data_IF_418307015950
#
_entry.id   IF_418307015950
#
_cell.length_a   1.000
_cell.length_b   1.000
_cell.length_c   1.000
_cell.angle_alpha   90.00
_cell.angle_beta   90.00
_cell.angle_gamma   90.00
#
_symmetry.space_group_name_H-M   'P 1'
#
loop_
_entity.id
_entity.type
_entity.pdbx_description
1 polymer ?
2 non-polymer ?
3 non-polymer ?
4 non-polymer ?
5 non-polymer ?
6 water ?
#
# COMPACT_ATOMS: atom_id res chain seq x y z
N UNK A 1 19.43 20.36 -4.81
CA UNK A 1 18.02 19.98 -4.56
C UNK A 1 17.50 19.05 -5.66
N UNK A 2 17.61 19.52 -6.91
CA UNK A 2 17.19 18.73 -8.08
C UNK A 2 18.11 17.54 -8.34
N UNK A 3 19.42 17.76 -8.16
CA UNK A 3 20.42 16.69 -8.30
C UNK A 3 20.31 15.64 -7.19
N UNK A 4 20.00 16.09 -5.97
CA UNK A 4 19.75 15.19 -4.84
C UNK A 4 18.53 14.33 -5.04
N UNK A 5 17.44 14.93 -5.53
CA UNK A 5 16.21 14.18 -5.81
C UNK A 5 16.44 13.14 -6.92
N UNK A 6 17.14 13.55 -7.98
CA UNK A 6 17.50 12.64 -9.08
C UNK A 6 18.34 11.45 -8.61
N UNK A 7 19.25 11.69 -7.67
CA UNK A 7 20.08 10.63 -7.07
C UNK A 7 19.22 9.62 -6.29
N UNK A 8 18.25 10.10 -5.52
CA UNK A 8 17.32 9.22 -4.79
C UNK A 8 16.48 8.39 -5.76
N UNK A 9 16.04 9.01 -6.85
CA UNK A 9 15.22 8.34 -7.88
C UNK A 9 15.98 7.32 -8.77
N UNK A 10 17.30 7.23 -8.60
CA UNK A 10 18.08 6.12 -9.18
C UNK A 10 17.61 4.75 -8.67
N UNK A 11 17.03 4.72 -7.46
CA UNK A 11 16.47 3.50 -6.87
C UNK A 11 14.95 3.35 -7.06
N UNK A 12 14.38 3.99 -8.08
CA UNK A 12 12.94 3.96 -8.35
C UNK A 12 12.36 2.54 -8.46
N UNK A 13 13.12 1.65 -9.12
CA UNK A 13 12.69 0.26 -9.33
C UNK A 13 13.22 -0.73 -8.28
N UNK A 14 13.79 -0.21 -7.19
CA UNK A 14 14.42 -1.04 -6.16
C UNK A 14 13.64 -1.06 -4.84
N UNK A 15 13.70 -2.19 -4.15
CA UNK A 15 13.19 -2.32 -2.79
C UNK A 15 14.04 -1.49 -1.89
N UNK A 16 13.42 -0.72 -1.00
CA UNK A 16 14.15 0.16 -0.10
C UNK A 16 14.67 1.43 -0.75
N UNK A 17 13.88 2.00 -1.65
CA UNK A 17 14.07 3.40 -2.06
C UNK A 17 13.78 4.26 -0.84
N UNK A 18 14.63 5.24 -0.56
CA UNK A 18 14.43 6.11 0.60
C UNK A 18 13.37 7.17 0.28
N UNK A 19 12.11 6.82 0.54
CA UNK A 19 10.97 7.72 0.29
C UNK A 19 10.96 8.93 1.24
N UNK A 20 11.59 8.80 2.41
CA UNK A 20 11.73 9.92 3.36
C UNK A 20 12.59 11.03 2.76
N UNK A 21 13.73 10.66 2.17
CA UNK A 21 14.59 11.60 1.43
C UNK A 21 13.88 12.20 0.22
N UNK A 22 13.10 11.38 -0.49
CA UNK A 22 12.30 11.86 -1.63
C UNK A 22 11.30 12.94 -1.19
N UNK A 23 10.66 12.72 -0.03
CA UNK A 23 9.79 13.72 0.59
C UNK A 23 10.54 15.02 0.91
N UNK A 24 11.75 14.88 1.45
CA UNK A 24 12.60 16.04 1.78
C UNK A 24 13.02 16.87 0.58
N UNK A 25 13.49 16.21 -0.46
CA UNK A 25 13.96 16.89 -1.68
C UNK A 25 12.85 17.29 -2.67
N UNK A 26 11.61 16.86 -2.42
CA UNK A 26 10.44 17.29 -3.21
C UNK A 26 9.53 18.28 -2.46
N UNK A 27 10.03 18.83 -1.36
CA UNK A 27 9.28 19.73 -0.47
C UNK A 27 7.96 19.15 -0.01
N UNK A 28 8.06 18.00 0.65
CA UNK A 28 6.91 17.28 1.23
C UNK A 28 5.79 16.97 0.23
N UNK A 29 6.18 16.54 -0.97
CA UNK A 29 5.24 16.03 -1.98
C UNK A 29 5.72 14.67 -2.54
N UNK A 30 5.93 13.67 -1.65
CA UNK A 30 6.44 12.38 -2.09
C UNK A 30 5.50 11.58 -2.98
N UNK A 31 4.19 11.67 -2.76
CA UNK A 31 3.21 10.91 -3.56
C UNK A 31 3.13 11.41 -5.00
N UNK A 32 3.01 12.72 -5.19
CA UNK A 32 3.02 13.33 -6.53
C UNK A 32 4.33 13.06 -7.27
N UNK A 33 5.45 13.22 -6.56
CA UNK A 33 6.79 13.02 -7.12
C UNK A 33 7.01 11.58 -7.59
N UNK A 34 6.75 10.63 -6.68
CA UNK A 34 7.01 9.22 -6.95
C UNK A 34 6.04 8.64 -7.99
N UNK A 35 4.78 9.10 -7.99
CA UNK A 35 3.79 8.66 -8.98
C UNK A 35 4.11 9.16 -10.38
N UNK A 36 4.55 10.42 -10.50
CA UNK A 36 5.02 10.96 -11.78
C UNK A 36 6.25 10.19 -12.28
N UNK A 37 7.19 9.89 -11.38
CA UNK A 37 8.38 9.10 -11.71
C UNK A 37 7.99 7.70 -12.18
N UNK A 38 7.09 7.04 -11.45
CA UNK A 38 6.61 5.69 -11.80
C UNK A 38 5.88 5.66 -13.14
N UNK A 39 4.98 6.61 -13.36
CA UNK A 39 4.20 6.68 -14.62
C UNK A 39 5.06 6.96 -15.86
N UNK A 40 6.07 7.83 -15.71
CA UNK A 40 7.03 8.07 -16.79
C UNK A 40 7.90 6.84 -17.05
N UNK A 41 8.37 6.21 -15.98
CA UNK A 41 9.18 4.98 -16.04
C UNK A 41 8.50 3.82 -16.77
N UNK A 42 7.20 3.63 -16.51
CA UNK A 42 6.42 2.56 -17.14
C UNK A 42 5.72 2.95 -18.46
N UNK A 43 5.95 4.19 -18.93
CA UNK A 43 5.26 4.76 -20.11
C UNK A 43 3.73 4.79 -19.98
N UNK A 44 3.23 4.90 -18.75
CA UNK A 44 1.79 4.85 -18.48
C UNK A 44 1.03 6.09 -19.00
N UNK A 45 1.69 7.25 -18.98
CA UNK A 45 1.09 8.47 -19.54
C UNK A 45 0.90 8.35 -21.05
N UNK A 46 1.90 7.80 -21.74
CA UNK A 46 1.84 7.57 -23.19
C UNK A 46 0.83 6.47 -23.54
N UNK A 47 0.91 5.34 -22.86
CA UNK A 47 0.05 4.17 -23.15
C UNK A 47 -1.44 4.47 -22.96
N UNK A 48 -1.78 5.15 -21.87
CA UNK A 48 -3.17 5.51 -21.57
C UNK A 48 -3.54 6.95 -21.92
N UNK A 49 -2.63 7.65 -22.62
CA UNK A 49 -2.89 8.99 -23.18
C UNK A 49 -3.34 9.98 -22.10
N UNK A 50 -2.52 10.08 -21.06
CA UNK A 50 -2.73 10.99 -19.94
C UNK A 50 -1.73 12.12 -20.11
N UNK A 51 -2.22 13.36 -20.15
CA UNK A 51 -1.33 14.52 -20.21
C UNK A 51 -0.63 14.71 -18.87
N UNK A 52 0.57 15.28 -18.91
CA UNK A 52 1.31 15.63 -17.67
C UNK A 52 0.52 16.60 -16.80
N UNK A 53 -0.19 17.55 -17.41
CA UNK A 53 -1.04 18.50 -16.68
C UNK A 53 -2.16 17.81 -15.91
N UNK A 54 -2.89 16.92 -16.60
CA UNK A 54 -4.00 16.17 -15.97
C UNK A 54 -3.51 15.26 -14.84
N UNK A 55 -2.40 14.56 -15.08
CA UNK A 55 -1.84 13.65 -14.08
C UNK A 55 -1.34 14.40 -12.84
N UNK A 56 -0.55 15.44 -13.06
CA UNK A 56 -0.03 16.27 -11.95
C UNK A 56 -1.17 16.93 -11.17
N UNK A 57 -2.17 17.46 -11.86
CA UNK A 57 -3.32 18.11 -11.20
C UNK A 57 -4.10 17.14 -10.30
N UNK A 58 -4.36 15.92 -10.80
CA UNK A 58 -5.02 14.90 -9.97
C UNK A 58 -4.16 14.49 -8.77
N UNK A 59 -2.88 14.20 -9.05
CA UNK A 59 -1.95 13.72 -8.00
C UNK A 59 -1.73 14.74 -6.89
N UNK A 60 -1.64 16.02 -7.23
CA UNK A 60 -1.54 17.09 -6.26
C UNK A 60 -2.80 17.19 -5.39
N UNK A 61 -3.97 17.08 -6.02
CA UNK A 61 -5.25 17.07 -5.30
C UNK A 61 -5.41 15.83 -4.40
N UNK A 62 -5.02 14.67 -4.91
CA UNK A 62 -5.01 13.42 -4.12
C UNK A 62 -4.13 13.56 -2.89
N UNK A 63 -2.91 14.05 -3.10
CA UNK A 63 -1.94 14.26 -2.02
C UNK A 63 -2.42 15.28 -0.99
N UNK A 64 -3.12 16.33 -1.44
CA UNK A 64 -3.76 17.30 -0.54
C UNK A 64 -4.85 16.68 0.35
N UNK A 65 -5.50 15.62 -0.12
CA UNK A 65 -6.53 14.91 0.65
C UNK A 65 -5.99 13.86 1.60
N UNK A 66 -4.67 13.66 1.61
CA UNK A 66 -4.00 12.97 2.73
C UNK A 66 -3.72 13.97 3.83
N UNK A 67 -3.93 13.56 5.08
CA UNK A 67 -3.84 14.45 6.24
C UNK A 67 -2.40 14.62 6.66
N UNK A 68 -1.90 15.86 6.62
CA UNK A 68 -0.52 16.15 7.02
C UNK A 68 -0.28 15.98 8.53
N UNK A 69 -1.32 16.21 9.34
CA UNK A 69 -1.21 16.15 10.81
C UNK A 69 -1.34 14.73 11.42
N UNK A 70 -1.53 13.70 10.59
CA UNK A 70 -1.46 12.30 11.05
C UNK A 70 -0.05 11.76 10.84
N UNK A 71 0.44 10.96 11.79
CA UNK A 71 1.85 10.55 11.84
C UNK A 71 2.23 9.51 10.78
N UNK A 72 1.38 8.51 10.59
CA UNK A 72 1.66 7.39 9.69
C UNK A 72 0.84 7.45 8.39
N UNK A 73 -0.48 7.50 8.51
CA UNK A 73 -1.37 7.41 7.35
C UNK A 73 -1.51 8.72 6.61
N UNK A 74 -0.39 9.18 6.07
CA UNK A 74 -0.30 10.43 5.30
C UNK A 74 0.24 10.10 3.91
N UNK A 75 0.56 11.11 3.10
CA UNK A 75 1.00 10.89 1.71
C UNK A 75 2.36 10.18 1.56
N UNK A 76 3.19 10.20 2.60
CA UNK A 76 4.47 9.47 2.61
C UNK A 76 4.24 7.96 2.59
N UNK A 77 3.29 7.50 3.40
CA UNK A 77 2.88 6.09 3.41
C UNK A 77 2.26 5.66 2.10
N UNK A 78 1.40 6.50 1.53
CA UNK A 78 0.80 6.25 0.21
C UNK A 78 1.87 6.14 -0.88
N UNK A 79 2.83 7.07 -0.86
CA UNK A 79 3.96 7.06 -1.80
C UNK A 79 4.84 5.81 -1.65
N UNK A 80 5.05 5.39 -0.40
CA UNK A 80 5.82 4.17 -0.10
C UNK A 80 5.12 2.91 -0.64
N UNK A 81 3.80 2.81 -0.43
CA UNK A 81 3.03 1.65 -0.88
C UNK A 81 2.91 1.60 -2.42
N UNK A 82 2.78 2.76 -3.05
CA UNK A 82 2.77 2.86 -4.52
C UNK A 82 4.11 2.43 -5.13
N UNK A 83 5.21 2.91 -4.58
CA UNK A 83 6.55 2.54 -5.06
C UNK A 83 6.87 1.07 -4.80
N UNK A 84 6.42 0.54 -3.67
CA UNK A 84 6.59 -0.89 -3.35
C UNK A 84 5.76 -1.77 -4.27
N UNK A 85 4.53 -1.33 -4.57
CA UNK A 85 3.68 -2.01 -5.55
C UNK A 85 4.32 -2.00 -6.95
N UNK A 86 4.91 -0.86 -7.31
CA UNK A 86 5.66 -0.72 -8.57
C UNK A 86 6.82 -1.71 -8.66
N UNK A 87 7.50 -1.96 -7.55
CA UNK A 87 8.60 -2.95 -7.52
C UNK A 87 8.06 -4.39 -7.63
N UNK A 88 7.01 -4.70 -6.87
CA UNK A 88 6.41 -6.04 -6.87
C UNK A 88 5.84 -6.44 -8.24
N UNK A 89 5.27 -5.48 -8.96
CA UNK A 89 4.79 -5.70 -10.33
C UNK A 89 5.89 -6.13 -11.30
N UNK A 90 7.13 -5.73 -11.04
CA UNK A 90 8.30 -6.13 -11.85
C UNK A 90 9.11 -7.32 -11.30
N UNK A 91 8.49 -8.15 -10.45
CA UNK A 91 9.16 -9.35 -9.93
C UNK A 91 9.26 -10.38 -11.07
N UNK A 92 10.48 -10.91 -11.33
CA UNK A 92 10.74 -11.84 -12.48
C UNK A 92 9.75 -12.99 -12.70
N UNK A 93 9.24 -13.57 -11.62
CA UNK A 93 8.26 -14.66 -11.71
C UNK A 93 6.91 -14.24 -12.30
N UNK A 94 6.60 -12.93 -12.26
CA UNK A 94 5.37 -12.39 -12.85
C UNK A 94 5.60 -11.65 -14.19
N UNK A 95 6.72 -11.92 -14.86
CA UNK A 95 7.04 -11.26 -16.13
C UNK A 95 6.02 -11.60 -17.22
N UNK A 96 5.45 -10.55 -17.83
CA UNK A 96 4.45 -10.67 -18.90
C UNK A 96 3.13 -11.33 -18.47
N UNK A 97 2.87 -11.40 -17.17
CA UNK A 97 1.66 -12.01 -16.62
C UNK A 97 0.50 -11.02 -16.67
N UNK A 98 0.75 -9.80 -16.17
CA UNK A 98 -0.30 -8.79 -16.04
C UNK A 98 -0.39 -7.87 -17.24
N UNK A 99 -1.60 -7.41 -17.53
CA UNK A 99 -1.83 -6.46 -18.62
C UNK A 99 -1.44 -5.05 -18.17
N UNK A 100 -1.37 -4.14 -19.14
CA UNK A 100 -1.11 -2.73 -18.86
C UNK A 100 -2.18 -2.13 -17.94
N UNK A 101 -3.44 -2.51 -18.18
CA UNK A 101 -4.57 -2.05 -17.36
C UNK A 101 -4.46 -2.52 -15.90
N UNK A 102 -4.05 -3.78 -15.71
CA UNK A 102 -3.82 -4.33 -14.37
C UNK A 102 -2.68 -3.63 -13.63
N UNK A 103 -1.61 -3.31 -14.35
CA UNK A 103 -0.47 -2.54 -13.82
C UNK A 103 -0.90 -1.14 -13.39
N UNK A 104 -1.64 -0.46 -14.27
CA UNK A 104 -2.21 0.87 -14.00
C UNK A 104 -3.11 0.84 -12.75
N UNK A 105 -4.01 -0.14 -12.71
CA UNK A 105 -4.96 -0.31 -11.60
C UNK A 105 -4.29 -0.54 -10.26
N UNK A 106 -3.25 -1.37 -10.24
CA UNK A 106 -2.52 -1.69 -9.00
C UNK A 106 -1.79 -0.49 -8.40
N UNK A 107 -1.10 0.26 -9.26
CA UNK A 107 -0.34 1.43 -8.82
C UNK A 107 -1.30 2.56 -8.38
N UNK A 108 -2.38 2.74 -9.14
CA UNK A 108 -3.43 3.70 -8.76
C UNK A 108 -4.07 3.31 -7.43
N UNK A 109 -4.45 2.03 -7.29
CA UNK A 109 -5.03 1.51 -6.04
C UNK A 109 -4.14 1.81 -4.84
N UNK A 110 -2.84 1.55 -4.98
CA UNK A 110 -1.86 1.82 -3.94
C UNK A 110 -1.75 3.31 -3.58
N UNK A 111 -1.82 4.16 -4.60
CA UNK A 111 -1.77 5.63 -4.40
C UNK A 111 -2.96 6.18 -3.60
N UNK A 112 -4.17 5.66 -3.88
CA UNK A 112 -5.39 6.14 -3.23
C UNK A 112 -5.79 5.36 -1.96
N UNK A 113 -5.08 4.27 -1.64
CA UNK A 113 -5.59 3.26 -0.69
C UNK A 113 -5.86 3.73 0.72
N UNK A 114 -5.24 4.85 1.13
CA UNK A 114 -5.47 5.45 2.45
C UNK A 114 -5.87 6.93 2.41
N UNK A 115 -6.38 7.41 1.27
CA UNK A 115 -6.68 8.85 1.13
C UNK A 115 -7.77 9.29 2.12
N UNK A 116 -7.56 10.45 2.75
CA UNK A 116 -8.47 11.01 3.76
C UNK A 116 -8.59 10.14 5.02
N UNK A 117 -7.44 9.61 5.47
CA UNK A 117 -7.38 8.80 6.70
C UNK A 117 -7.46 9.73 7.90
N UNK A 118 -8.38 9.46 8.85
CA UNK A 118 -8.48 10.33 10.03
C UNK A 118 -7.44 10.06 11.14
N UNK A 119 -6.70 8.97 11.02
CA UNK A 119 -5.69 8.58 12.00
C UNK A 119 -6.18 7.62 13.07
N UNK A 120 -7.35 7.01 12.85
CA UNK A 120 -7.93 6.02 13.77
C UNK A 120 -8.38 4.78 13.00
N UNK A 121 -8.53 3.67 13.72
CA UNK A 121 -8.88 2.38 13.12
C UNK A 121 -10.38 2.29 12.78
N UNK A 122 -10.73 1.26 11.99
CA UNK A 122 -12.13 0.91 11.74
C UNK A 122 -12.92 0.64 13.01
N UNK A 123 -12.30 -0.09 13.95
CA UNK A 123 -12.93 -0.41 15.25
C UNK A 123 -13.26 0.83 16.07
N UNK A 124 -12.41 1.85 16.02
CA UNK A 124 -12.69 3.14 16.68
C UNK A 124 -13.93 3.81 16.10
N UNK A 125 -14.00 3.88 14.77
CA UNK A 125 -15.13 4.48 14.06
C UNK A 125 -16.44 3.72 14.27
N UNK A 126 -16.35 2.39 14.35
CA UNK A 126 -17.50 1.53 14.64
C UNK A 126 -18.01 1.77 16.07
N UNK A 127 -17.09 1.71 17.04
CA UNK A 127 -17.44 1.87 18.47
C UNK A 127 -17.90 3.28 18.85
N UNK A 128 -17.50 4.30 18.09
CA UNK A 128 -17.95 5.68 18.30
C UNK A 128 -19.19 6.08 17.47
N UNK A 129 -19.78 5.12 16.75
CA UNK A 129 -20.95 5.36 15.89
C UNK A 129 -20.72 6.49 14.87
N UNK A 130 -19.57 6.43 14.20
CA UNK A 130 -19.20 7.42 13.18
C UNK A 130 -20.14 7.39 11.98
N UNK A 131 -20.27 8.53 11.31
CA UNK A 131 -21.05 8.64 10.08
C UNK A 131 -20.57 7.66 9.00
N UNK A 132 -19.24 7.48 8.91
CA UNK A 132 -18.64 6.54 7.96
C UNK A 132 -19.02 5.09 8.26
N UNK A 133 -18.98 4.71 9.54
CA UNK A 133 -19.39 3.36 9.98
C UNK A 133 -20.87 3.09 9.69
N UNK A 134 -21.71 4.10 9.92
CA UNK A 134 -23.15 4.06 9.57
C UNK A 134 -23.37 3.89 8.07
N UNK A 135 -22.65 4.68 7.27
CA UNK A 135 -22.75 4.62 5.80
C UNK A 135 -22.45 3.23 5.23
N UNK A 136 -21.42 2.56 5.75
CA UNK A 136 -20.94 1.29 5.20
C UNK A 136 -21.22 0.05 6.08
N UNK A 137 -22.16 0.17 7.01
CA UNK A 137 -22.56 -0.96 7.89
C UNK A 137 -21.38 -1.68 8.57
N UNK A 138 -20.44 -0.90 9.11
CA UNK A 138 -19.24 -1.42 9.79
C UNK A 138 -18.31 -2.31 8.93
N UNK A 139 -18.53 -2.37 7.62
CA UNK A 139 -17.83 -3.29 6.72
C UNK A 139 -16.78 -2.49 5.95
N UNK A 140 -15.50 -2.78 6.20
CA UNK A 140 -14.38 -2.12 5.50
C UNK A 140 -14.57 -0.61 5.46
N UNK A 141 -14.90 -0.03 6.63
CA UNK A 141 -15.40 1.35 6.72
C UNK A 141 -14.48 2.36 6.05
N UNK A 142 -13.23 2.39 6.48
CA UNK A 142 -12.26 3.34 5.95
C UNK A 142 -11.84 3.01 4.52
N UNK A 143 -11.73 1.72 4.20
CA UNK A 143 -11.33 1.28 2.86
C UNK A 143 -12.38 1.66 1.81
N UNK A 144 -13.66 1.51 2.16
CA UNK A 144 -14.76 2.03 1.33
C UNK A 144 -14.66 3.54 1.15
N UNK A 145 -14.34 4.24 2.24
CA UNK A 145 -14.17 5.70 2.22
C UNK A 145 -13.03 6.14 1.34
N UNK A 146 -11.90 5.43 1.42
CA UNK A 146 -10.71 5.72 0.59
C UNK A 146 -11.03 5.63 -0.88
N UNK A 147 -11.78 4.59 -1.26
CA UNK A 147 -12.26 4.43 -2.64
C UNK A 147 -13.18 5.57 -3.08
N UNK A 148 -14.14 5.92 -2.21
CA UNK A 148 -15.09 7.00 -2.50
C UNK A 148 -14.39 8.33 -2.80
N UNK A 149 -13.40 8.69 -1.98
CA UNK A 149 -12.64 9.94 -2.15
C UNK A 149 -11.73 9.87 -3.38
N UNK A 150 -10.97 8.77 -3.51
CA UNK A 150 -10.07 8.57 -4.65
C UNK A 150 -10.74 8.64 -6.01
N UNK A 151 -11.92 8.01 -6.12
CA UNK A 151 -12.70 8.03 -7.37
C UNK A 151 -13.37 9.38 -7.63
N UNK A 152 -13.94 9.99 -6.58
CA UNK A 152 -14.65 11.28 -6.73
C UNK A 152 -13.73 12.41 -7.19
N UNK A 153 -12.47 12.39 -6.76
CA UNK A 153 -11.47 13.39 -7.18
C UNK A 153 -11.16 13.36 -8.68
N UNK A 154 -11.42 12.23 -9.35
CA UNK A 154 -11.30 12.14 -10.82
C UNK A 154 -12.28 13.07 -11.55
N UNK A 155 -13.42 13.38 -10.92
CA UNK A 155 -14.43 14.28 -11.48
C UNK A 155 -14.14 15.77 -11.29
N UNK A 156 -13.08 16.11 -10.56
CA UNK A 156 -12.63 17.51 -10.44
C UNK A 156 -12.08 18.02 -11.77
N UNK A 157 -11.99 19.35 -11.90
CA UNK A 157 -11.53 19.98 -13.14
C UNK A 157 -10.09 19.57 -13.48
N UNK A 158 -9.90 19.09 -14.72
CA UNK A 158 -8.60 18.62 -15.22
C UNK A 158 -7.96 17.51 -14.40
N UNK A 159 -8.80 16.62 -13.85
CA UNK A 159 -8.34 15.52 -12.99
C UNK A 159 -8.64 14.09 -13.48
N UNK A 160 -9.43 13.95 -14.55
CA UNK A 160 -9.81 12.61 -15.03
C UNK A 160 -8.66 11.97 -15.80
N UNK A 161 -7.79 11.28 -15.06
CA UNK A 161 -6.65 10.56 -15.64
C UNK A 161 -7.04 9.31 -16.45
N UNK A 162 -8.29 8.85 -16.34
CA UNK A 162 -8.78 7.68 -17.09
C UNK A 162 -9.70 8.04 -18.27
N UNK A 163 -9.70 9.30 -18.68
CA UNK A 163 -10.60 9.79 -19.73
C UNK A 163 -10.42 9.07 -21.07
N UNK A 164 -9.18 8.75 -21.43
CA UNK A 164 -8.87 8.09 -22.71
C UNK A 164 -8.79 6.56 -22.68
N UNK A 165 -9.10 5.96 -21.54
CA UNK A 165 -9.37 4.51 -21.47
C UNK A 165 -10.68 4.21 -22.20
N UNK A 166 -10.83 2.98 -22.69
CA UNK A 166 -12.10 2.54 -23.28
C UNK A 166 -13.13 2.34 -22.16
N UNK A 167 -14.41 2.26 -22.55
CA UNK A 167 -15.49 2.03 -21.58
C UNK A 167 -15.30 0.75 -20.76
N UNK A 168 -14.93 -0.35 -21.44
CA UNK A 168 -14.69 -1.63 -20.78
C UNK A 168 -13.45 -1.57 -19.88
N UNK A 169 -12.42 -0.86 -20.33
CA UNK A 169 -11.20 -0.63 -19.52
C UNK A 169 -11.48 0.19 -18.25
N UNK A 170 -12.30 1.23 -18.38
CA UNK A 170 -12.72 2.05 -17.23
C UNK A 170 -13.54 1.24 -16.22
N UNK A 171 -14.49 0.46 -16.72
CA UNK A 171 -15.32 -0.42 -15.88
C UNK A 171 -14.51 -1.51 -15.18
N UNK A 172 -13.58 -2.14 -15.91
CA UNK A 172 -12.74 -3.21 -15.37
C UNK A 172 -11.71 -2.68 -14.36
N UNK A 173 -11.09 -1.54 -14.69
CA UNK A 173 -10.14 -0.88 -13.77
C UNK A 173 -10.81 -0.48 -12.45
N UNK A 174 -12.05 0.05 -12.53
CA UNK A 174 -12.82 0.38 -11.34
C UNK A 174 -12.99 -0.84 -10.43
N UNK A 175 -13.42 -1.95 -11.00
CA UNK A 175 -13.57 -3.21 -10.26
C UNK A 175 -12.29 -3.67 -9.59
N UNK A 176 -11.18 -3.66 -10.35
CA UNK A 176 -9.87 -4.11 -9.84
C UNK A 176 -9.30 -3.20 -8.74
N UNK A 177 -9.49 -1.89 -8.88
CA UNK A 177 -9.06 -0.92 -7.86
C UNK A 177 -9.83 -1.13 -6.56
N UNK A 178 -11.15 -1.30 -6.67
CA UNK A 178 -12.00 -1.64 -5.52
C UNK A 178 -11.51 -2.91 -4.82
N UNK A 179 -11.27 -3.97 -5.59
CA UNK A 179 -10.75 -5.24 -5.06
C UNK A 179 -9.44 -5.06 -4.30
N UNK A 180 -8.50 -4.31 -4.88
CA UNK A 180 -7.17 -4.12 -4.28
C UNK A 180 -7.18 -3.22 -3.04
N UNK A 181 -8.00 -2.17 -3.05
CA UNK A 181 -8.13 -1.27 -1.89
C UNK A 181 -8.86 -1.98 -0.75
N UNK A 182 -9.95 -2.69 -1.06
CA UNK A 182 -10.66 -3.50 -0.05
C UNK A 182 -9.78 -4.61 0.54
N UNK A 183 -8.83 -5.11 -0.25
CA UNK A 183 -7.84 -6.10 0.20
C UNK A 183 -6.85 -5.59 1.26
N UNK A 184 -6.80 -4.27 1.48
CA UNK A 184 -6.00 -3.69 2.57
C UNK A 184 -6.74 -3.66 3.93
N UNK A 185 -8.02 -4.06 3.93
CA UNK A 185 -8.78 -4.27 5.17
C UNK A 185 -8.26 -5.54 5.86
N UNK A 186 -7.74 -5.39 7.08
CA UNK A 186 -7.22 -6.52 7.87
C UNK A 186 -8.24 -7.62 8.17
N UNK A 187 -9.53 -7.28 8.14
CA UNK A 187 -10.61 -8.27 8.27
C UNK A 187 -10.61 -9.34 7.17
N UNK A 188 -10.08 -9.00 5.98
CA UNK A 188 -9.96 -9.94 4.86
C UNK A 188 -8.59 -10.64 4.77
N UNK A 189 -7.71 -10.41 5.75
CA UNK A 189 -6.34 -10.94 5.73
C UNK A 189 -6.25 -12.44 5.65
N UNK A 190 -6.99 -13.12 6.52
CA UNK A 190 -6.93 -14.59 6.62
C UNK A 190 -7.49 -15.27 5.37
N UNK A 191 -8.58 -14.72 4.82
CA UNK A 191 -9.16 -15.22 3.56
C UNK A 191 -8.24 -15.02 2.36
N UNK A 192 -7.60 -13.86 2.27
CA UNK A 192 -6.61 -13.57 1.22
C UNK A 192 -5.42 -14.53 1.28
N UNK A 193 -4.88 -14.71 2.48
CA UNK A 193 -3.74 -15.61 2.71
C UNK A 193 -4.09 -17.08 2.41
N UNK A 194 -5.30 -17.50 2.78
CA UNK A 194 -5.80 -18.84 2.46
C UNK A 194 -5.89 -19.08 0.95
N UNK A 195 -6.36 -18.08 0.21
CA UNK A 195 -6.38 -18.13 -1.25
C UNK A 195 -4.96 -18.11 -1.86
N UNK A 196 -4.06 -17.34 -1.26
CA UNK A 196 -2.66 -17.29 -1.70
C UNK A 196 -1.95 -18.63 -1.49
N UNK A 197 -2.20 -19.27 -0.34
CA UNK A 197 -1.67 -20.62 -0.06
C UNK A 197 -2.18 -21.67 -1.05
N UNK A 198 -3.47 -21.58 -1.41
CA UNK A 198 -4.07 -22.48 -2.40
C UNK A 198 -3.41 -22.36 -3.78
N UNK A 199 -3.15 -21.12 -4.21
CA UNK A 199 -2.46 -20.86 -5.47
C UNK A 199 -1.01 -21.34 -5.46
N UNK A 200 -0.33 -21.21 -4.32
CA UNK A 200 1.04 -21.73 -4.14
C UNK A 200 1.07 -23.26 -4.21
N UNK A 201 0.12 -23.90 -3.55
CA UNK A 201 -0.02 -25.37 -3.57
C UNK A 201 -0.32 -25.96 -4.96
N UNK A 202 -0.99 -25.18 -5.81
CA UNK A 202 -1.38 -25.61 -7.16
C UNK A 202 -0.84 -24.67 -8.26
N UNK A 203 0.38 -24.16 -8.08
CA UNK A 203 0.96 -23.22 -9.04
C UNK A 203 1.48 -23.92 -10.31
N UNK A 204 1.34 -23.25 -11.45
CA UNK A 204 1.83 -23.73 -12.74
C UNK A 204 2.95 -22.80 -13.19
N UNK A 205 4.12 -23.37 -13.50
CA UNK A 205 5.33 -22.62 -13.83
C UNK A 205 5.87 -23.03 -15.21
N UNK A 206 6.37 -22.06 -15.97
CA UNK A 206 6.95 -22.29 -17.30
C UNK A 206 8.39 -22.81 -17.19
N UNK A 207 9.00 -23.12 -18.33
CA UNK A 207 10.40 -23.56 -18.38
C UNK A 207 11.39 -22.46 -17.94
N UNK A 208 11.10 -21.21 -18.33
CA UNK A 208 11.89 -20.05 -17.91
C UNK A 208 11.74 -19.72 -16.42
N UNK A 209 10.63 -20.14 -15.81
CA UNK A 209 10.35 -19.93 -14.39
C UNK A 209 9.37 -18.80 -14.11
N UNK A 210 8.35 -18.67 -14.95
CA UNK A 210 7.33 -17.62 -14.86
C UNK A 210 5.99 -18.23 -14.46
N UNK A 211 5.26 -17.55 -13.56
CA UNK A 211 3.99 -18.05 -13.04
C UNK A 211 2.90 -17.94 -14.12
N UNK A 212 2.09 -19.00 -14.24
CA UNK A 212 0.99 -19.06 -15.20
C UNK A 212 -0.34 -18.89 -14.46
N UNK A 213 -1.16 -17.94 -14.93
CA UNK A 213 -2.48 -17.67 -14.36
C UNK A 213 -3.55 -17.90 -15.42
N UNK A 214 -4.43 -18.87 -15.18
CA UNK A 214 -5.41 -19.33 -16.18
C UNK A 214 -6.58 -18.37 -16.37
N UNK A 215 -7.10 -17.83 -15.29
CA UNK A 215 -8.33 -17.01 -15.31
C UNK A 215 -8.20 -15.69 -14.52
N UNK A 216 -9.21 -14.84 -14.66
CA UNK A 216 -9.27 -13.53 -13.98
C UNK A 216 -9.22 -13.62 -12.46
N UNK A 217 -9.86 -14.65 -11.90
CA UNK A 217 -9.91 -14.86 -10.44
C UNK A 217 -8.51 -15.08 -9.84
N UNK A 218 -7.70 -15.88 -10.52
CA UNK A 218 -6.30 -16.11 -10.12
C UNK A 218 -5.45 -14.84 -10.22
N UNK A 219 -5.68 -14.06 -11.28
CA UNK A 219 -4.93 -12.80 -11.51
C UNK A 219 -5.23 -11.77 -10.42
N UNK A 220 -6.53 -11.53 -10.16
CA UNK A 220 -6.96 -10.55 -9.17
C UNK A 220 -6.60 -10.95 -7.73
N UNK A 221 -6.61 -12.25 -7.44
CA UNK A 221 -6.20 -12.76 -6.13
C UNK A 221 -4.70 -12.52 -5.84
N UNK A 222 -3.87 -12.62 -6.88
CA UNK A 222 -2.45 -12.28 -6.77
C UNK A 222 -2.28 -10.76 -6.59
N UNK A 223 -3.03 -9.98 -7.37
CA UNK A 223 -2.99 -8.50 -7.30
C UNK A 223 -3.50 -7.97 -5.96
N UNK A 224 -4.59 -8.54 -5.45
CA UNK A 224 -5.10 -8.25 -4.09
C UNK A 224 -4.01 -8.49 -3.04
N UNK A 225 -3.39 -9.67 -3.08
CA UNK A 225 -2.31 -10.02 -2.16
C UNK A 225 -1.05 -9.16 -2.34
N UNK A 226 -0.77 -8.73 -3.56
CA UNK A 226 0.39 -7.87 -3.86
C UNK A 226 0.30 -6.51 -3.15
N UNK A 227 -0.86 -5.86 -3.28
CA UNK A 227 -1.08 -4.55 -2.64
C UNK A 227 -1.12 -4.70 -1.11
N UNK A 228 -1.69 -5.79 -0.63
CA UNK A 228 -1.70 -6.13 0.79
C UNK A 228 -0.29 -6.33 1.31
N UNK A 229 0.54 -7.04 0.54
CA UNK A 229 1.97 -7.19 0.85
C UNK A 229 2.70 -5.83 0.88
N UNK A 230 2.44 -5.00 -0.12
CA UNK A 230 3.05 -3.66 -0.19
C UNK A 230 2.64 -2.76 0.98
N UNK A 231 1.37 -2.87 1.38
CA UNK A 231 0.84 -2.15 2.54
C UNK A 231 1.51 -2.62 3.86
N UNK A 232 1.78 -3.93 3.96
CA UNK A 232 2.48 -4.51 5.11
C UNK A 232 3.97 -4.76 4.83
N UNK A 233 4.62 -3.84 4.10
CA UNK A 233 6.00 -4.01 3.67
C UNK A 233 7.06 -3.36 4.59
N UNK A 234 6.63 -2.51 5.53
CA UNK A 234 7.58 -1.78 6.40
C UNK A 234 8.60 -2.69 7.11
N UNK A 235 8.15 -3.82 7.70
CA UNK A 235 9.10 -4.72 8.38
C UNK A 235 10.10 -5.45 7.47
N UNK A 236 9.83 -5.49 6.16
CA UNK A 236 10.73 -6.12 5.19
C UNK A 236 11.77 -5.16 4.60
N UNK A 237 11.70 -3.87 4.95
CA UNK A 237 12.67 -2.88 4.48
C UNK A 237 13.89 -2.89 5.39
N UNK A 238 14.94 -2.20 4.94
CA UNK A 238 16.18 -2.04 5.74
C UNK A 238 15.85 -1.41 7.09
N UNK A 239 16.56 -1.85 8.13
CA UNK A 239 16.19 -1.55 9.52
C UNK A 239 16.02 -0.05 9.83
N UNK A 240 16.91 0.78 9.28
CA UNK A 240 16.84 2.24 9.47
C UNK A 240 15.53 2.86 8.95
N UNK A 241 15.02 2.32 7.84
CA UNK A 241 13.72 2.74 7.29
C UNK A 241 12.56 2.19 8.14
N UNK A 242 12.63 0.90 8.47
CA UNK A 242 11.61 0.23 9.29
C UNK A 242 11.41 0.90 10.66
N UNK A 243 12.51 1.27 11.32
CA UNK A 243 12.44 1.98 12.60
C UNK A 243 11.72 3.33 12.51
N UNK A 244 11.91 4.05 11.41
CA UNK A 244 11.20 5.32 11.16
C UNK A 244 9.70 5.10 10.99
N UNK A 245 9.31 4.05 10.26
CA UNK A 245 7.90 3.66 10.11
C UNK A 245 7.29 3.25 11.43
N UNK A 246 8.07 2.54 12.26
CA UNK A 246 7.61 2.13 13.58
C UNK A 246 7.38 3.33 14.51
N UNK A 247 8.27 4.32 14.47
CA UNK A 247 8.09 5.56 15.23
C UNK A 247 6.78 6.29 14.87
N UNK A 248 6.46 6.32 13.59
CA UNK A 248 5.27 7.02 13.08
C UNK A 248 3.97 6.30 13.44
N UNK A 249 3.94 4.98 13.26
CA UNK A 249 2.73 4.18 13.57
C UNK A 249 2.39 4.15 15.06
N UNK A 250 3.42 4.07 15.92
CA UNK A 250 3.20 4.10 17.37
C UNK A 250 2.72 5.47 17.85
N UNK A 251 3.21 6.55 17.23
CA UNK A 251 2.72 7.91 17.51
C UNK A 251 1.23 8.02 17.20
N UNK A 252 0.82 7.48 16.05
CA UNK A 252 -0.59 7.47 15.65
C UNK A 252 -1.44 6.54 16.52
N UNK A 253 -0.86 5.40 16.91
CA UNK A 253 -1.53 4.44 17.80
C UNK A 253 -1.76 5.01 19.20
N UNK A 254 -0.75 5.68 19.75
CA UNK A 254 -0.86 6.31 21.07
C UNK A 254 -1.85 7.48 21.08
N UNK A 255 -1.95 8.20 19.97
CA UNK A 255 -2.95 9.27 19.82
C UNK A 255 -4.39 8.73 19.86
N UNK A 256 -4.62 7.59 19.21
CA UNK A 256 -5.93 6.91 19.29
C UNK A 256 -6.22 6.44 20.72
N UNK A 257 -5.22 5.85 21.38
CA UNK A 257 -5.35 5.43 22.79
C UNK A 257 -5.70 6.56 23.74
N UNK A 258 -5.13 7.74 23.50
CA UNK A 258 -5.48 8.96 24.25
C UNK A 258 -6.94 9.36 24.03
N UNK A 259 -7.39 9.29 22.78
CA UNK A 259 -8.80 9.57 22.44
C UNK A 259 -9.74 8.55 23.07
N UNK A 260 -9.36 7.26 23.04
CA UNK A 260 -10.14 6.19 23.68
C UNK A 260 -10.22 6.34 25.20
N UNK A 261 -9.12 6.77 25.83
CA UNK A 261 -9.06 6.96 27.29
C UNK A 261 -9.97 8.09 27.76
N UNK A 262 -9.89 9.25 27.10
CA UNK A 262 -10.71 10.42 27.46
C UNK A 262 -12.21 10.25 27.18
N UNK A 263 -12.55 9.41 26.20
CA UNK A 263 -13.95 9.05 25.92
C UNK A 263 -14.50 7.97 26.88
N UNK A 264 -13.64 7.37 27.70
CA UNK A 264 -14.04 6.32 28.63
C UNK A 264 -14.21 4.95 27.98
N UNK A 265 -13.59 4.77 26.81
CA UNK A 265 -13.63 3.51 26.07
C UNK A 265 -12.48 2.61 26.50
N UNK A 266 -12.56 1.34 26.15
CA UNK A 266 -11.44 0.41 26.33
C UNK A 266 -10.36 0.74 25.30
N UNK A 267 -9.11 0.85 25.77
CA UNK A 267 -7.98 1.20 24.89
C UNK A 267 -7.60 0.00 24.02
N UNK A 268 -7.40 0.24 22.74
CA UNK A 268 -7.13 -0.83 21.76
C UNK A 268 -5.73 -1.43 21.96
N UNK A 269 -5.47 -2.63 21.40
CA UNK A 269 -4.12 -3.20 21.47
C UNK A 269 -3.04 -2.29 20.85
N UNK A 270 -1.87 -2.23 21.51
CA UNK A 270 -0.73 -1.40 21.09
C UNK A 270 -0.93 0.12 21.19
N UNK A 271 -2.05 0.57 21.76
CA UNK A 271 -2.42 1.99 21.80
C UNK A 271 -2.26 2.68 23.17
N UNK A 272 -2.16 1.90 24.24
CA UNK A 272 -1.93 2.47 25.59
C UNK A 272 -0.43 2.81 25.74
N UNK A 273 -0.11 4.10 25.69
CA UNK A 273 1.29 4.57 25.78
C UNK A 273 1.98 4.26 27.12
N UNK A 274 1.20 4.12 28.20
CA UNK A 274 1.75 3.84 29.53
C UNK A 274 2.25 2.43 29.69
N UNK A 275 1.57 1.45 29.09
CA UNK A 275 1.87 0.03 29.26
C UNK A 275 2.50 -0.68 28.04
N UNK A 276 2.17 -0.24 26.83
CA UNK A 276 2.54 -0.96 25.61
C UNK A 276 4.05 -0.93 25.30
N UNK A 277 4.56 -2.05 24.80
CA UNK A 277 5.94 -2.16 24.34
C UNK A 277 5.98 -2.12 22.82
N UNK A 278 6.75 -1.19 22.27
CA UNK A 278 6.93 -1.06 20.82
C UNK A 278 7.58 -2.32 20.22
N UNK A 279 8.56 -2.87 20.94
CA UNK A 279 9.35 -4.01 20.45
C UNK A 279 8.54 -5.31 20.43
N UNK A 280 7.79 -5.56 21.51
CA UNK A 280 6.92 -6.74 21.60
C UNK A 280 5.80 -6.72 20.56
N UNK A 281 5.26 -5.52 20.32
CA UNK A 281 4.17 -5.33 19.34
C UNK A 281 4.61 -5.66 17.92
N UNK A 282 5.82 -5.22 17.55
CA UNK A 282 6.36 -5.52 16.22
C UNK A 282 6.66 -7.01 16.02
N UNK A 283 7.26 -7.64 17.03
CA UNK A 283 7.55 -9.09 16.97
C UNK A 283 6.26 -9.90 16.84
N UNK A 284 5.26 -9.56 17.66
CA UNK A 284 3.93 -10.18 17.57
C UNK A 284 3.26 -9.93 16.23
N UNK A 285 3.34 -8.70 15.74
CA UNK A 285 2.78 -8.32 14.44
C UNK A 285 3.44 -9.07 13.28
N UNK A 286 4.77 -9.21 13.34
CA UNK A 286 5.51 -9.97 12.33
C UNK A 286 5.16 -11.46 12.36
N UNK A 287 5.13 -12.05 13.55
CA UNK A 287 4.91 -13.49 13.71
C UNK A 287 3.51 -13.96 13.29
N UNK A 288 2.49 -13.19 13.64
CA UNK A 288 1.10 -13.58 13.41
C UNK A 288 0.49 -13.08 12.09
N UNK A 289 1.05 -12.01 11.50
CA UNK A 289 0.49 -11.40 10.29
C UNK A 289 1.49 -11.28 9.13
N UNK A 290 2.57 -10.55 9.35
CA UNK A 290 3.47 -10.12 8.25
C UNK A 290 4.29 -11.29 7.69
N UNK A 291 4.88 -12.11 8.57
CA UNK A 291 5.71 -13.23 8.14
C UNK A 291 4.94 -14.35 7.45
N UNK A 292 3.76 -14.75 7.98
CA UNK A 292 2.94 -15.71 7.23
C UNK A 292 2.59 -15.28 5.80
N UNK A 293 2.25 -13.99 5.64
CA UNK A 293 1.94 -13.42 4.34
C UNK A 293 3.14 -13.44 3.39
N UNK A 294 4.26 -12.89 3.85
CA UNK A 294 5.46 -12.77 3.02
C UNK A 294 6.15 -14.08 2.73
N UNK A 295 6.07 -15.03 3.67
CA UNK A 295 6.58 -16.39 3.42
C UNK A 295 5.80 -17.07 2.30
N UNK A 296 4.48 -16.87 2.29
CA UNK A 296 3.61 -17.42 1.24
C UNK A 296 3.82 -16.72 -0.10
N UNK A 297 4.00 -15.39 -0.07
CA UNK A 297 4.37 -14.63 -1.27
C UNK A 297 5.69 -15.08 -1.83
N UNK A 298 6.68 -15.27 -0.96
CA UNK A 298 8.00 -15.77 -1.37
C UNK A 298 7.94 -17.15 -2.05
N UNK A 299 7.09 -18.04 -1.52
CA UNK A 299 6.85 -19.36 -2.13
C UNK A 299 6.20 -19.27 -3.51
N UNK A 300 5.31 -18.31 -3.70
CA UNK A 300 4.65 -18.08 -5.00
C UNK A 300 5.65 -17.63 -6.07
N UNK A 301 6.53 -16.69 -5.71
CA UNK A 301 7.46 -16.05 -6.66
C UNK A 301 8.92 -16.51 -6.46
N UNK A 302 9.14 -17.70 -5.90
CA UNK A 302 10.48 -18.19 -5.57
C UNK A 302 11.42 -18.22 -6.79
N UNK A 303 12.69 -17.78 -6.63
CA UNK A 303 13.37 -17.25 -5.46
C UNK A 303 13.41 -15.71 -5.37
N UNK A 304 12.45 -15.02 -6.01
CA UNK A 304 12.55 -13.56 -6.21
C UNK A 304 12.41 -12.72 -4.93
N UNK A 305 11.73 -13.25 -3.91
CA UNK A 305 11.53 -12.54 -2.63
C UNK A 305 12.43 -13.07 -1.50
N UNK A 306 13.55 -13.68 -1.86
CA UNK A 306 14.45 -14.32 -0.89
C UNK A 306 15.12 -13.31 0.04
N UNK A 307 15.65 -12.23 -0.54
CA UNK A 307 16.31 -11.17 0.24
C UNK A 307 15.32 -10.38 1.10
N UNK A 308 14.09 -10.22 0.59
CA UNK A 308 13.01 -9.54 1.32
C UNK A 308 12.60 -10.33 2.56
N UNK A 309 12.42 -11.64 2.41
CA UNK A 309 12.05 -12.52 3.53
C UNK A 309 13.19 -12.63 4.56
N UNK A 310 14.43 -12.69 4.08
CA UNK A 310 15.62 -12.67 4.96
C UNK A 310 15.67 -11.39 5.79
N UNK A 311 15.43 -10.25 5.14
CA UNK A 311 15.38 -8.95 5.83
C UNK A 311 14.28 -8.91 6.90
N UNK A 312 13.10 -9.43 6.56
CA UNK A 312 11.97 -9.52 7.50
C UNK A 312 12.32 -10.33 8.75
N UNK A 313 12.94 -11.49 8.55
CA UNK A 313 13.34 -12.37 9.65
C UNK A 313 14.47 -11.77 10.51
N UNK A 314 15.44 -11.11 9.86
CA UNK A 314 16.51 -10.39 10.58
C UNK A 314 15.97 -9.22 11.42
N UNK A 315 15.06 -8.43 10.83
CA UNK A 315 14.41 -7.33 11.56
C UNK A 315 13.54 -7.81 12.72
N UNK A 316 12.87 -8.96 12.52
CA UNK A 316 12.09 -9.60 13.58
C UNK A 316 12.94 -9.97 14.79
N UNK A 317 14.07 -10.61 14.52
CA UNK A 317 15.01 -11.03 15.57
C UNK A 317 15.73 -9.87 16.24
N UNK A 318 16.04 -8.82 15.48
CA UNK A 318 16.61 -7.59 16.04
C UNK A 318 15.66 -6.94 17.01
N UNK A 319 14.42 -6.71 16.57
CA UNK A 319 13.39 -6.13 17.45
C UNK A 319 13.13 -6.98 18.71
N UNK A 320 13.12 -8.30 18.55
CA UNK A 320 12.96 -9.24 19.67
C UNK A 320 14.10 -9.09 20.69
N UNK A 321 15.33 -8.92 20.21
CA UNK A 321 16.50 -8.73 21.08
C UNK A 321 16.51 -7.38 21.82
N UNK A 322 15.74 -6.41 21.33
CA UNK A 322 15.57 -5.10 21.99
C UNK A 322 14.39 -5.03 22.99
N UNK A 323 13.70 -6.15 23.19
CA UNK A 323 12.58 -6.20 24.15
C UNK A 323 13.09 -5.99 25.58
X LIG B 1 -2.03 1.57 4.24
X LIG C 1 -5.71 1.33 5.13
X LIG D 1 5.92 -0.22 10.94
X LIG D 1 4.72 -1.04 10.56
X LIG D 1 3.34 -0.44 10.74
X LIG D 1 2.26 -1.27 10.03
X LIG D 1 0.89 -0.66 10.31
X LIG D 1 -0.37 -1.99 11.94
X LIG D 1 -3.42 -2.29 9.50
X LIG D 1 -4.82 1.07 8.20
X LIG D 1 -2.54 -1.66 7.34
X LIG D 1 -2.20 -4.00 12.46
X LIG D 1 1.03 -2.70 13.84
X LIG D 1 4.87 -2.16 10.12
X LIG D 1 0.49 -0.98 11.66
X LIG D 1 -1.46 -2.15 11.20
X LIG D 1 -2.37 -3.10 11.40
X LIG D 1 -3.45 -3.16 10.55
X LIG D 1 -4.18 -1.13 9.53
X LIG D 1 -4.12 -0.24 8.46
X LIG D 1 -4.43 1.54 6.90
X LIG D 1 -3.46 0.71 6.38
X LIG D 1 -3.74 0.38 5.07
X LIG D 1 -2.25 1.35 6.39
X LIG D 1 -3.31 -0.50 7.36
X LIG D 1 -2.60 -2.55 8.40
X LIG D 1 -3.36 -5.26 12.77
X LIG D 1 -1.08 -3.89 13.28
X LIG D 1 -0.14 -2.86 13.02
X LIG D 1 1.94 -2.60 14.51
X LIG E 1 -5.46 2.39 -23.88
X LIG E 1 -5.98 1.78 -22.70
X LIG E 1 -6.20 3.71 -24.14
X LIG E 1 -7.61 3.46 -24.27
X LIG F 1 -9.04 15.78 -17.71
X LIG F 1 -10.05 15.91 -16.70
X LIG F 1 -9.46 16.52 -18.97
X LIG F 1 -9.57 17.91 -18.71
X LIG G 1 -13.34 18.85 -1.62
X LIG G 1 -12.26 18.54 -2.50
X LIG G 1 -12.81 19.47 -0.34
X LIG G 1 -11.91 18.55 0.32
X LIG H 1 -14.13 14.39 -1.82
X LIG H 1 -14.00 14.25 -3.24
X LIG H 1 -12.90 15.11 -1.28
X LIG H 1 -13.13 15.60 0.05
X LIG I 1 9.46 -7.49 -15.46
X LIG I 1 10.01 -6.25 -15.02
X LIG I 1 10.13 -8.72 -14.83
X LIG I 1 11.35 -8.40 -14.12
X LIG J 1 9.58 -9.79 -4.60
X LIG J 1 8.38 -10.12 -5.30
X LIG J 1 10.30 -8.65 -5.31
X LIG J 1 11.23 -9.19 -6.26
X LIG K 1 17.53 7.84 -13.00
X LIG K 1 16.40 7.23 -13.66
X LIG K 1 17.35 9.34 -12.93
X LIG K 1 17.13 9.76 -11.58
X LIG L 1 -1.01 -3.26 25.06
X LIG L 1 -1.09 -3.90 23.78
X LIG L 1 -1.61 -1.86 24.98
X LIG L 1 -2.95 -1.91 24.46
X LIG M 1 12.91 -17.97 15.29
X LIG M 1 11.67 -18.18 14.60
X LIG M 1 13.66 -16.80 14.67
X LIG M 1 14.13 -17.14 13.36
X LIG N 1 15.97 -11.12 -9.41
X LIG N 1 15.12 -12.03 -8.70
X LIG N 1 17.23 -10.86 -8.58
X LIG N 1 18.29 -11.72 -9.04
X LIG O 1 23.63 5.66 -9.56
X LIG O 1 24.25 6.94 -9.75
X LIG O 1 23.70 4.85 -10.85
X LIG O 1 24.08 3.49 -10.56
X LIG P 1 -12.54 4.78 -13.85
X LIG P 1 -13.23 5.39 -14.95
X LIG P 1 -13.13 5.29 -12.54
X LIG P 1 -14.37 4.61 -12.29
X LIG Q 1 9.89 -0.92 -14.53
X LIG Q 1 9.89 -0.16 -15.74
X LIG Q 1 10.82 -2.11 -14.67
X LIG Q 1 11.38 -2.45 -13.39
X LIG R 1 -4.22 -1.62 16.75
X LIG R 1 -4.89 -2.63 17.50
X LIG R 1 -4.97 -0.30 16.88
X LIG R 1 -5.93 -0.18 15.83
X LIG S 1 5.07 -7.00 -16.18
X LIG S 1 5.54 -7.87 -17.21
X LIG S 1 3.60 -7.30 -15.86
X LIG S 1 3.45 -8.67 -15.50
X LIG T 1 2.82 0.15 -20.27
X LIG T 1 2.79 1.58 -20.37
X LIG T 1 2.22 -0.27 -18.93
X LIG T 1 2.62 -1.61 -18.61
X LIG U 1 -4.54 -1.08 -23.75
X LIG U 1 -4.46 -2.51 -23.77
X LIG U 1 -3.33 -0.51 -23.02
X LIG U 1 -2.11 -0.99 -23.61
#
# INVERSE_FOLDING_TARGET
NEDHLAKELEDLNKWGLNIFNVAGYSHNRPLTCIMYAIFQERDLLKTFRISSDTFITYMMTLEDHYHSDVAYHNSLHAADVAQSTHVLLSTPALDAVFTDLEILAAIFAAAIHDVDHPGVSNQFLINTNSELALMYNDESVLENHHLAVGFKLLQEEHCDIFMNLTKKQRQTLRKMVIDMVLATDMSKHMSLLADLKTMVETKKVTSSGVLLLDNYTDRIQVLRNMVHCADLSNPTKSLELYRQWTDRIMEEFFQQGDKERERGMEISPMCDKHTASVEKSQVGFIDYIVHPLWETWADLVQPDAQDILDTLEDNRNWYQSMI
ZN ZN
MG MG
6QQ C1 C2 C4 C5 C6 C8 C12 C15 C21 C23 C27 O3 O7 N9 C10 O11 C13 C14 O16 B17 O18 O19 C20 C22 CL1 C25 C26 N28
EDO C1 O1 C2 O2
EDO C1 O1 C2 O2
EDO C1 O1 C2 O2
EDO C1 O1 C2 O2
EDO C1 O1 C2 O2
EDO C1 O1 C2 O2
EDO C1 O1 C2 O2
EDO C1 O1 C2 O2
EDO C1 O1 C2 O2
EDO C1 O1 C2 O2
EDO C1 O1 C2 O2
EDO C1 O1 C2 O2
EDO C1 O1 C2 O2
EDO C1 O1 C2 O2
EDO C1 O1 C2 O2
EDO C1 O1 C2 O2
EDO C1 O1 C2 O2
#
